data_IF_821079034649
#
_entry.id   IF_821079034649
#
_cell.length_a   1.000
_cell.length_b   1.000
_cell.length_c   1.000
_cell.angle_alpha   90.00
_cell.angle_beta   90.00
_cell.angle_gamma   90.00
#
_symmetry.space_group_name_H-M   'P 1'
#
loop_
_entity.id
_entity.type
_entity.pdbx_description
1 polymer ?
#
# COMPACT_ATOMS: atom_id res chain seq x y z
N UNK A 1 15.79 -18.14 -5.13
CA UNK A 1 15.12 -18.83 -5.32
C UNK A 1 14.89 -18.95 -5.27
N UNK A 2 14.73 -17.85 -5.16
CA UNK A 2 14.65 -18.06 -5.19
C UNK A 2 14.55 -17.16 -4.79
N UNK A 3 14.64 -16.81 -4.96
CA UNK A 3 13.94 -16.97 -4.67
C UNK A 3 14.04 -16.47 -4.53
N UNK A 4 14.36 -16.24 -4.29
CA UNK A 4 14.17 -15.84 -4.25
C UNK A 4 13.98 -15.36 -3.93
N UNK A 5 14.41 -15.41 -3.72
CA UNK A 5 14.04 -15.43 -3.54
C UNK A 5 13.86 -15.03 -3.30
N UNK A 6 13.98 -15.18 -2.96
CA UNK A 6 13.55 -15.11 -2.72
C UNK A 6 13.18 -15.28 -2.49
N UNK A 7 13.48 -14.86 -2.70
CA UNK A 7 13.23 -15.08 -2.50
C UNK A 7 13.08 -15.37 -1.90
N UNK A 8 12.90 -15.52 -1.84
CA UNK A 8 12.02 -15.77 -1.47
C UNK A 8 11.93 -16.13 -1.52
N UNK A 9 11.86 -16.07 -1.30
CA UNK A 9 11.06 -17.15 -1.47
C UNK A 9 10.79 -17.47 -1.30
N UNK A 10 10.21 -17.79 -1.08
CA UNK A 10 9.27 -18.77 -0.40
C UNK A 10 9.45 -18.27 0.30
N UNK A 11 9.30 -18.19 0.95
CA UNK A 11 8.75 -18.75 1.79
C UNK A 11 8.11 -18.88 2.07
N UNK A 12 7.83 -18.66 2.42
CA UNK A 12 7.14 -18.87 1.98
C UNK A 12 6.46 -18.92 1.81
N UNK A 13 5.88 -19.48 1.48
CA UNK A 13 5.43 -19.34 1.57
C UNK A 13 4.29 -19.66 1.98
N UNK A 14 4.04 -19.24 2.57
CA UNK A 14 2.62 -19.39 3.14
C UNK A 14 1.67 -18.33 2.95
N UNK A 15 0.69 -18.40 3.25
CA UNK A 15 0.14 -17.74 2.32
C UNK A 15 0.17 -16.51 1.73
N UNK A 16 0.02 -16.53 1.02
CA UNK A 16 0.83 -15.61 0.38
C UNK A 16 0.11 -14.53 -0.51
N UNK A 17 -1.26 -15.32 -0.41
CA UNK A 17 -2.45 -14.39 -1.19
C UNK A 17 -2.13 -12.80 -0.50
N UNK A 18 -1.94 -12.42 0.60
CA UNK A 18 -2.12 -11.27 1.64
C UNK A 18 -0.71 -10.85 1.13
N UNK A 19 -0.08 -10.99 0.70
CA UNK A 19 1.63 -10.45 0.56
C UNK A 19 1.51 -9.27 -0.12
N UNK A 20 1.89 -8.14 0.53
CA UNK A 20 1.85 -6.97 -0.36
C UNK A 20 2.84 -6.74 -1.31
N UNK A 21 3.98 -7.59 -1.84
CA UNK A 21 4.73 -7.40 -2.56
C UNK A 21 3.88 -8.11 -4.05
N UNK A 22 3.02 -8.43 -3.96
CA UNK A 22 2.04 -8.65 -5.10
C UNK A 22 1.72 -7.71 -5.32
N UNK A 23 1.62 -6.77 -5.09
CA UNK A 23 0.50 -5.84 -5.66
C UNK A 23 1.53 -4.33 -6.26
N UNK A 24 1.05 -3.80 -6.71
CA UNK A 24 1.69 -2.57 -7.57
C UNK A 24 0.79 -1.45 -7.72
N UNK A 25 -0.30 -1.36 -7.54
CA UNK A 25 -1.06 0.34 -7.48
C UNK A 25 -2.08 -0.10 -6.36
N UNK A 26 -2.51 1.05 -5.61
CA UNK A 26 -3.94 0.89 -4.64
C UNK A 26 -4.60 2.03 -4.96
N UNK A 27 -6.01 2.03 -4.40
CA UNK A 27 -7.00 3.10 -5.07
C UNK A 27 -7.73 2.78 -3.76
N UNK A 28 -8.62 4.01 -3.40
CA UNK A 28 -9.25 4.91 -2.24
C UNK A 28 -9.76 5.92 -2.75
N UNK A 29 -10.99 5.97 -2.02
CA UNK A 29 -11.59 6.97 -1.35
C UNK A 29 -11.51 7.35 -0.23
N UNK A 30 -11.71 8.68 0.43
CA UNK A 30 -11.73 8.91 1.40
C UNK A 30 -12.45 9.87 1.71
N UNK A 31 -13.57 10.35 1.03
CA UNK A 31 -15.13 11.36 1.59
C UNK A 31 -15.94 10.78 0.06
N UNK A 32 -16.74 9.78 0.64
CA UNK A 32 -17.49 9.50 -0.52
C UNK A 32 -18.74 10.53 -0.77
N UNK A 33 -18.67 11.29 -1.42
CA UNK A 33 -19.19 9.99 -3.08
C UNK A 33 -17.87 10.97 -3.68
N UNK A 34 -16.75 11.18 -3.14
CA UNK A 34 -15.99 11.82 -3.75
C UNK A 34 -14.76 11.33 -4.59
N UNK A 35 -14.19 11.44 -5.71
CA UNK A 35 -13.26 10.47 -6.90
C UNK A 35 -12.44 9.69 -6.10
N UNK A 36 -12.13 8.88 -6.65
CA UNK A 36 -11.20 7.53 -6.24
C UNK A 36 -9.73 7.99 -6.70
N UNK A 37 -8.88 8.12 -5.77
CA UNK A 37 -7.34 8.57 -6.10
C UNK A 37 -6.76 6.85 -6.17
N UNK A 38 -5.89 7.33 -7.09
CA UNK A 38 -5.35 6.04 -7.31
C UNK A 38 -3.29 6.30 -6.83
N UNK A 39 -2.58 4.98 -6.40
CA UNK A 39 -1.14 5.94 -6.54
C UNK A 39 -0.36 4.26 -6.86
N UNK A 40 0.37 4.42 -7.30
CA UNK A 40 1.56 3.47 -7.20
C UNK A 40 2.44 3.01 -5.63
N UNK A 41 2.62 1.71 -5.69
CA UNK A 41 2.94 1.02 -4.28
C UNK A 41 4.11 1.40 -4.93
N UNK A 42 5.11 1.11 -3.95
CA UNK A 42 6.28 1.97 -3.37
C UNK A 42 7.15 0.96 -2.21
N UNK A 43 8.32 0.15 -2.73
CA UNK A 43 8.85 -0.65 -1.23
C UNK A 43 10.19 -0.12 -0.89
N UNK A 44 10.73 -0.01 0.26
CA UNK A 44 11.92 0.13 0.68
C UNK A 44 12.24 -0.66 1.80
N UNK A 45 13.34 -0.84 2.14
CA UNK A 45 13.74 -1.60 3.52
C UNK A 45 12.91 -1.24 5.06
N UNK A 46 12.70 -0.27 5.25
CA UNK A 46 11.84 0.57 6.00
C UNK A 46 10.92 0.14 6.39
N UNK A 47 10.27 0.48 4.86
CA UNK A 47 8.53 0.36 4.66
C UNK A 47 8.26 -0.78 3.69
N UNK A 48 7.37 -2.12 3.75
CA UNK A 48 7.45 -2.78 2.95
C UNK A 48 5.95 -2.45 1.95
N UNK A 49 5.43 -1.08 2.27
CA UNK A 49 4.09 -0.82 1.42
C UNK A 49 4.20 1.06 1.47
N UNK A 50 4.65 1.23 0.70
CA UNK A 50 3.73 3.23 1.05
C UNK A 50 3.67 3.50 -0.57
N UNK A 51 3.18 4.81 -0.64
CA UNK A 51 2.81 5.57 -1.86
C UNK A 51 3.31 7.23 -1.51
N UNK A 52 3.72 8.02 -2.40
CA UNK A 52 3.68 9.13 -2.73
C UNK A 52 3.18 9.91 -3.17
N UNK A 53 2.80 11.33 -2.00
CA UNK A 53 1.65 12.36 -2.67
C UNK A 53 2.22 13.57 -2.88
N UNK A 54 2.33 13.97 -3.84
CA UNK A 54 2.53 15.38 -3.90
C UNK A 54 2.38 16.33 -2.45
N UNK A 55 3.20 17.22 -2.18
CA UNK A 55 2.52 18.16 -1.16
C UNK A 55 1.28 19.00 -1.43
N UNK A 56 0.96 19.20 -2.46
CA UNK A 56 0.05 19.92 -2.70
C UNK A 56 -1.31 19.39 -2.92
N UNK A 57 -1.14 17.93 -2.75
CA UNK A 57 -2.23 17.24 -3.29
C UNK A 57 -3.67 17.55 -2.08
N UNK A 58 -4.88 17.57 -3.26
CA UNK A 58 -5.78 17.59 -2.13
C UNK A 58 -6.40 16.56 -1.28
N UNK A 59 -5.79 15.69 -1.69
CA UNK A 59 -5.53 14.05 -0.78
C UNK A 59 -5.50 13.82 0.61
N UNK A 60 -4.37 15.18 0.44
CA UNK A 60 -3.34 14.97 1.56
C UNK A 60 -3.59 15.29 2.68
N UNK A 61 -4.54 16.46 3.03
CA UNK A 61 -5.09 16.97 4.10
C UNK A 61 -6.03 16.03 4.20
N UNK A 62 -6.70 15.08 3.78
CA UNK A 62 -7.64 14.18 4.11
C UNK A 62 -6.90 13.02 4.99
N UNK A 63 -6.04 12.31 4.83
CA UNK A 63 -4.90 11.60 4.94
C UNK A 63 -4.03 11.56 6.74
N UNK A 64 -4.92 10.50 7.53
CA UNK A 64 -4.70 10.83 8.76
C UNK A 64 -4.05 9.32 9.16
N UNK A 65 -2.95 9.91 9.84
CA UNK A 65 -2.16 8.57 10.59
C UNK A 65 -3.16 7.67 11.56
N UNK A 66 -2.86 6.53 11.48
CA UNK A 66 -3.91 5.93 12.15
C UNK A 66 -5.56 5.28 12.21
N UNK A 67 -6.23 6.20 10.69
CA UNK A 67 -7.17 6.10 10.07
C UNK A 67 -7.02 4.76 9.23
N UNK A 68 -8.01 4.06 9.73
CA UNK A 68 -8.28 2.67 8.69
C UNK A 68 -9.15 3.31 7.10
N UNK A 69 -8.98 2.85 6.20
CA UNK A 69 -9.66 2.96 4.63
C UNK A 69 -9.53 1.55 4.32
N UNK A 70 -10.58 1.46 3.49
CA UNK A 70 -10.80 0.39 2.71
C UNK A 70 -10.19 0.15 1.57
N UNK A 71 -9.37 -0.27 1.03
CA UNK A 71 -8.95 0.33 -0.40
C UNK A 71 -8.52 -0.95 -1.32
N UNK A 72 -8.12 -0.82 -2.75
CA UNK A 72 -8.37 -1.87 -3.28
C UNK A 72 -7.36 -1.92 -3.99
N UNK A 73 -6.38 -3.12 -3.98
CA UNK A 73 -5.11 -3.27 -4.15
C UNK A 73 -5.19 -4.00 -5.49
N UNK A 74 -4.12 -3.43 -6.90
CA UNK A 74 -4.40 -3.95 -7.72
C UNK A 74 -2.82 -5.22 -8.09
N UNK A 75 -2.78 -6.27 -8.36
CA UNK A 75 -1.81 -7.31 -8.82
C UNK A 75 -1.68 -7.45 -10.43
N UNK A 76 -0.47 -8.07 -10.69
CA UNK A 76 -0.25 -8.47 -11.72
C UNK A 76 -1.16 -9.92 -12.15
N UNK A 77 -1.03 -10.48 -10.75
CA UNK A 77 -1.71 -11.94 -11.15
C UNK A 77 -2.76 -12.17 -11.54
N UNK A 78 -2.90 -13.21 -12.44
CA UNK A 78 -3.71 -13.16 -13.45
C UNK A 78 -5.36 -13.77 -12.77
N UNK A 79 -4.51 -14.45 -11.58
CA UNK A 79 -6.21 -15.47 -10.67
C UNK A 79 -6.60 -14.34 -9.77
N UNK A 80 -5.76 -13.46 -9.34
CA UNK A 80 -6.54 -12.34 -7.91
C UNK A 80 -5.70 -11.08 -8.27
N UNK A 81 -6.62 -10.72 -9.95
CA UNK A 81 -5.69 -9.23 -10.09
C UNK A 81 -6.36 -8.03 -9.15
N UNK A 82 -7.43 -8.07 -8.78
CA UNK A 82 -7.66 -6.98 -7.48
C UNK A 82 -8.12 -7.81 -6.33
N UNK A 83 -8.04 -6.75 -5.21
CA UNK A 83 -8.27 -7.36 -3.74
C UNK A 83 -8.64 -6.20 -2.89
N UNK A 84 -9.52 -6.38 -2.11
CA UNK A 84 -10.19 -5.19 -1.02
C UNK A 84 -9.37 -5.59 -0.15
N UNK A 85 -8.76 -4.68 0.97
CA UNK A 85 -8.15 -4.49 1.98
C UNK A 85 -8.11 -3.79 2.90
N UNK A 86 -8.57 -3.64 4.00
CA UNK A 86 -9.10 -2.65 4.95
C UNK A 86 -7.31 -2.27 5.19
N UNK A 87 -7.10 -1.17 5.10
CA UNK A 87 -5.92 -0.33 5.50
C UNK A 87 -5.32 0.76 6.05
N UNK A 88 -4.45 0.54 7.14
CA UNK A 88 -4.09 1.79 8.35
C UNK A 88 -3.16 2.72 7.68
N UNK A 89 -3.62 4.14 7.33
CA UNK A 89 -2.68 5.02 7.07
C UNK A 89 -1.68 4.92 8.45
N UNK A 90 0.02 4.45 8.33
CA UNK A 90 0.63 4.49 9.36
C UNK A 90 1.67 6.19 9.15
N UNK A 91 2.77 5.91 9.00
CA UNK A 91 3.51 6.98 9.21
C UNK A 91 3.49 7.55 8.16
N UNK A 92 3.18 9.37 7.73
CA UNK A 92 3.25 10.35 7.05
C UNK A 92 4.30 11.42 7.02
N UNK A 93 5.36 11.05 6.09
CA UNK A 93 6.78 11.84 6.09
C UNK A 93 7.22 12.89 4.86
N UNK A 94 6.98 13.78 5.19
CA UNK A 94 7.47 15.25 4.29
C UNK A 94 8.97 14.90 3.70
N UNK A 95 9.41 14.52 2.19
CA UNK A 95 10.27 14.62 2.00
C UNK A 95 11.20 15.98 1.55
N UNK A 96 11.89 16.42 2.08
CA UNK A 96 13.02 17.66 1.94
C UNK A 96 14.09 17.54 0.82
N UNK A 97 14.44 16.63 0.83
CA UNK A 97 15.81 15.92 -0.37
C UNK A 97 15.38 14.83 -0.87
N UNK A 98 16.44 14.76 -2.10
CA UNK A 98 16.31 12.90 -2.62
C UNK A 98 15.32 12.75 -3.40
N UNK A 99 15.10 11.72 -3.81
CA UNK A 99 14.16 11.03 -5.09
C UNK A 99 12.50 11.47 -4.72
N UNK A 100 12.32 11.93 -3.24
CA UNK A 100 10.65 12.26 -3.40
C UNK A 100 10.77 13.57 -2.59
N UNK A 101 12.00 14.54 -3.37
CA UNK A 101 11.43 15.90 -2.61
C UNK A 101 10.31 16.40 -3.48
N UNK A 102 9.50 16.83 -2.36
CA UNK A 102 8.35 18.09 -2.65
C UNK A 102 7.22 16.96 -2.48
N UNK A 103 7.45 15.83 -1.81
CA UNK A 103 6.18 14.83 -1.66
C UNK A 103 6.54 14.18 -0.45
N UNK A 104 4.92 13.52 -0.14
CA UNK A 104 4.86 13.24 1.46
C UNK A 104 4.92 11.32 0.63
N UNK A 105 5.42 10.97 1.94
CA UNK A 105 5.54 9.26 1.61
C UNK A 105 4.62 8.93 3.00
N UNK A 106 3.51 7.88 2.47
CA UNK A 106 2.17 7.71 3.46
C UNK A 106 2.70 5.95 3.65
N UNK A 107 3.23 5.22 4.48
CA UNK A 107 2.81 3.92 4.85
C UNK A 107 1.73 3.51 4.77
N UNK A 108 1.66 2.34 4.24
CA UNK A 108 0.37 1.25 4.33
C UNK A 108 0.26 0.31 4.68
N UNK A 109 -0.51 -0.09 5.97
CA UNK A 109 -0.50 -0.87 6.69
C UNK A 109 -1.80 -1.82 6.67
N UNK A 110 -1.75 -3.13 5.89
CA UNK A 110 -2.74 -3.81 5.74
C UNK A 110 -3.22 -4.35 6.92
N UNK A 111 -4.71 -4.42 7.34
CA UNK A 111 -5.44 -5.03 9.14
C UNK A 111 -5.58 -6.13 8.07
N UNK A 112 -6.29 -6.90 9.34
CA UNK A 112 -7.20 -7.98 9.61
C UNK A 112 -7.09 -9.12 8.40
N UNK A 113 -5.62 -9.15 8.40
CA UNK A 113 -5.08 -10.33 7.21
C UNK A 113 -5.32 -11.61 8.15
N UNK A 114 -5.39 -11.64 9.41
CA UNK A 114 -5.67 -12.81 9.74
C UNK A 114 -7.29 -12.85 9.92
N UNK A 115 -8.14 -12.00 10.52
CA UNK A 115 -9.99 -11.99 9.86
C UNK A 115 -9.99 -12.52 8.62
N UNK A 116 -9.24 -12.58 7.84
CA UNK A 116 -9.79 -12.55 6.56
C UNK A 116 -9.19 -14.12 6.03
N UNK A 117 -8.60 -14.68 6.84
CA UNK A 117 -7.62 -15.77 6.71
C UNK A 117 -8.94 -16.78 7.01
N UNK A 118 -9.39 -16.63 8.04
CA UNK A 118 -10.44 -17.17 8.82
C UNK A 118 -11.60 -17.27 7.61
#
# INVERSE_FOLDING_TARGET
MTAIEMNTSTVSKINNSLKPAGFYSVEFAVDEPHPVYQFKIWRSESSPMFVVVKENSAVLPKLKAGSILNMTYYSSDAQCPKKQIETRIGHISSERKGRFQGHCTIDLVPINQAALQN
#
